data_IF_161615984118
#
_entry.id   IF_161615984118
#
_cell.length_a   1.000
_cell.length_b   1.000
_cell.length_c   1.000
_cell.angle_alpha   90.00
_cell.angle_beta   90.00
_cell.angle_gamma   90.00
#
_symmetry.space_group_name_H-M   'P 1'
#
loop_
_entity.id
_entity.type
_entity.pdbx_description
1 polymer ?
#
# COMPACT_ATOMS: atom_id res chain seq x y z
N UNK A 1 11.36 12.08 -53.46
CA UNK A 1 11.77 11.29 -51.91
C UNK A 1 11.35 11.68 -50.47
N UNK A 2 11.16 12.74 -50.10
CA UNK A 2 10.62 13.48 -49.12
C UNK A 2 9.61 12.93 -48.85
N UNK A 3 8.29 12.70 -49.72
CA UNK A 3 7.19 12.67 -49.41
C UNK A 3 6.54 11.57 -48.60
N UNK A 4 7.67 10.45 -49.32
CA UNK A 4 7.01 8.58 -48.87
C UNK A 4 7.41 8.32 -47.66
N UNK A 5 8.35 8.80 -47.58
CA UNK A 5 9.12 8.81 -45.73
C UNK A 5 7.87 9.39 -44.75
N UNK A 6 7.61 10.67 -44.71
CA UNK A 6 5.98 11.23 -44.10
C UNK A 6 4.74 10.05 -43.98
N UNK A 7 4.37 9.79 -45.60
CA UNK A 7 3.01 8.60 -45.59
C UNK A 7 3.43 7.44 -44.95
N UNK A 8 4.62 7.29 -44.87
CA UNK A 8 5.25 5.72 -43.90
C UNK A 8 4.82 6.08 -42.11
N UNK A 9 5.14 7.37 -41.71
CA UNK A 9 4.90 7.63 -40.57
C UNK A 9 3.61 7.88 -40.29
N UNK A 10 2.92 8.63 -41.25
CA UNK A 10 1.26 8.72 -40.89
C UNK A 10 0.84 7.45 -40.28
N UNK A 11 1.22 6.75 -41.44
CA UNK A 11 0.65 5.25 -41.33
C UNK A 11 1.10 4.16 -40.40
N UNK A 12 2.03 3.99 -40.13
CA UNK A 12 2.89 3.65 -39.03
C UNK A 12 2.29 3.95 -37.64
N UNK A 13 2.01 5.66 -37.67
CA UNK A 13 0.89 6.33 -36.32
C UNK A 13 0.02 5.89 -36.46
N UNK A 14 -1.02 5.75 -37.60
CA UNK A 14 -2.57 5.12 -37.11
C UNK A 14 -1.96 3.69 -36.89
N UNK A 15 -1.39 2.79 -37.77
CA UNK A 15 -1.38 1.26 -37.01
C UNK A 15 -1.24 0.82 -35.75
N UNK A 16 -0.49 1.89 -35.13
CA UNK A 16 -0.04 1.80 -34.02
C UNK A 16 -0.86 2.25 -32.97
N UNK A 17 -1.64 3.60 -33.25
CA UNK A 17 -2.83 4.49 -32.81
C UNK A 17 -4.30 3.27 -32.86
N UNK A 18 -4.52 2.59 -33.82
CA UNK A 18 -5.80 1.63 -34.13
C UNK A 18 -5.10 0.25 -33.43
N UNK A 19 -4.30 -0.50 -33.34
CA UNK A 19 -3.37 -1.72 -32.39
C UNK A 19 -3.65 -1.10 -30.66
N UNK A 20 -3.39 0.51 -30.43
CA UNK A 20 -3.47 0.60 -28.77
C UNK A 20 -5.15 1.02 -28.66
N UNK A 21 -5.86 1.45 -29.76
CA UNK A 21 -7.31 1.31 -29.25
C UNK A 21 -8.15 0.17 -29.22
N UNK A 22 -7.33 -0.98 -29.69
CA UNK A 22 -8.16 -2.04 -29.93
C UNK A 22 -9.32 -2.65 -28.30
N UNK A 23 -8.32 -1.76 -27.19
CA UNK A 23 -8.94 -2.49 -25.78
C UNK A 23 -10.14 -1.39 -25.43
N UNK A 24 -10.68 -0.01 -25.96
CA UNK A 24 -11.73 0.66 -25.86
C UNK A 24 -12.99 0.45 -25.98
N UNK A 25 -14.36 0.72 -25.34
CA UNK A 25 -15.83 0.65 -25.71
C UNK A 25 -16.14 0.77 -27.35
N UNK A 26 -16.63 0.21 -27.72
CA UNK A 26 -17.40 0.72 -29.54
C UNK A 26 -17.86 1.75 -29.59
N UNK A 27 -18.24 2.65 -28.37
CA UNK A 27 -18.39 4.36 -27.98
C UNK A 27 -17.59 5.59 -27.90
N UNK A 28 -16.61 5.10 -27.66
CA UNK A 28 -15.29 5.50 -27.62
C UNK A 28 -14.50 5.34 -29.57
N UNK A 29 -14.38 4.03 -29.94
CA UNK A 29 -13.86 3.29 -30.64
C UNK A 29 -14.33 4.17 -31.52
N UNK A 30 -15.67 4.44 -32.25
CA UNK A 30 -15.76 5.71 -33.18
C UNK A 30 -15.66 7.33 -33.00
N UNK A 31 -15.99 7.33 -31.84
CA UNK A 31 -15.54 8.72 -31.39
C UNK A 31 -14.00 8.64 -32.48
N UNK A 32 -12.77 8.01 -32.26
CA UNK A 32 -11.86 7.98 -32.19
C UNK A 32 -11.49 8.14 -33.39
N UNK A 33 -12.20 7.23 -34.28
CA UNK A 33 -12.38 6.62 -35.84
C UNK A 33 -12.35 8.24 -36.62
N UNK A 34 -13.74 8.69 -36.31
CA UNK A 34 -14.13 10.18 -36.24
C UNK A 34 -12.64 11.27 -36.35
N UNK A 35 -12.07 11.36 -35.14
CA UNK A 35 -11.00 12.42 -34.91
C UNK A 35 -10.07 11.92 -35.47
N UNK A 36 -9.51 10.45 -35.61
CA UNK A 36 -8.40 10.08 -36.79
C UNK A 36 -9.00 10.29 -37.92
N UNK A 37 -10.21 10.55 -38.86
CA UNK A 37 -10.65 11.25 -40.25
C UNK A 37 -10.26 12.78 -40.15
N UNK A 38 -10.23 13.34 -38.98
CA UNK A 38 -10.06 14.62 -39.05
C UNK A 38 -8.86 15.53 -39.12
N UNK A 39 -7.68 14.37 -38.57
CA UNK A 39 -6.19 14.79 -39.01
C UNK A 39 -5.68 15.15 -39.75
N UNK A 40 -5.70 16.63 -40.36
CA UNK A 40 -5.40 17.21 -41.37
C UNK A 40 -3.99 17.16 -41.56
N UNK A 41 -3.02 16.51 -42.82
CA UNK A 41 -1.69 16.43 -43.16
C UNK A 41 -1.07 17.67 -42.94
N UNK A 42 -0.05 17.57 -41.91
CA UNK A 42 0.49 18.63 -41.66
C UNK A 42 1.91 18.70 -41.42
N UNK A 43 2.77 19.02 -42.47
CA UNK A 43 4.04 18.84 -42.36
C UNK A 43 4.92 19.03 -41.12
N UNK A 44 5.47 18.23 -40.51
CA UNK A 44 6.29 18.48 -39.25
C UNK A 44 7.83 17.60 -39.88
N UNK A 45 8.59 18.28 -39.67
CA UNK A 45 10.12 17.56 -39.59
C UNK A 45 10.40 16.60 -38.48
N UNK A 46 10.70 15.44 -38.98
CA UNK A 46 10.57 14.27 -38.31
C UNK A 46 12.04 14.08 -38.25
N UNK A 47 12.88 14.99 -37.21
CA UNK A 47 14.79 14.17 -37.10
C UNK A 47 14.80 13.88 -35.83
N UNK A 48 13.96 14.78 -34.39
CA UNK A 48 13.98 14.02 -33.03
C UNK A 48 12.61 14.39 -32.37
N UNK A 49 11.69 13.56 -32.67
CA UNK A 49 10.56 13.69 -31.37
C UNK A 49 10.22 11.93 -31.86
N UNK A 50 10.74 11.33 -31.53
CA UNK A 50 10.92 9.52 -30.99
C UNK A 50 10.76 9.07 -29.91
N UNK A 51 9.30 9.52 -28.67
CA UNK A 51 9.17 8.84 -27.81
C UNK A 51 8.05 9.62 -26.81
N UNK A 52 7.95 10.76 -26.93
CA UNK A 52 7.06 11.44 -25.92
C UNK A 52 5.66 11.84 -26.64
N UNK A 53 6.10 12.37 -27.96
CA UNK A 53 4.85 12.75 -28.00
C UNK A 53 3.65 11.71 -28.60
N UNK A 54 3.80 10.47 -28.71
CA UNK A 54 2.65 9.92 -28.87
C UNK A 54 1.93 9.54 -27.90
N UNK A 55 2.43 9.14 -26.87
CA UNK A 55 1.75 9.44 -25.62
C UNK A 55 0.60 10.56 -25.46
N UNK A 56 1.29 11.55 -25.83
CA UNK A 56 0.82 12.68 -25.65
C UNK A 56 -0.51 13.02 -26.69
N UNK A 57 -0.53 12.34 -27.87
CA UNK A 57 -1.57 12.48 -29.09
C UNK A 57 -2.54 11.06 -28.84
N UNK A 58 -2.44 10.08 -28.07
CA UNK A 58 -3.28 9.07 -27.58
C UNK A 58 -4.07 9.86 -26.30
N UNK A 59 -3.14 10.50 -25.64
CA UNK A 59 -3.89 11.02 -24.70
C UNK A 59 -4.36 12.70 -24.93
N UNK A 60 -4.96 12.89 -26.33
CA UNK A 60 -5.35 13.89 -27.43
C UNK A 60 -6.54 13.65 -27.97
N UNK A 61 -6.63 12.39 -28.57
CA UNK A 61 -7.10 11.57 -29.00
C UNK A 61 -8.34 11.24 -28.29
N UNK A 62 -7.63 10.21 -26.96
CA UNK A 62 -9.41 10.14 -26.39
C UNK A 62 -9.68 11.18 -25.73
N UNK A 63 -9.63 12.56 -25.76
CA UNK A 63 -9.78 13.92 -25.25
C UNK A 63 -10.31 14.41 -26.34
N UNK A 64 -11.40 14.40 -26.87
CA UNK A 64 -11.74 15.28 -28.18
C UNK A 64 -13.65 15.42 -27.65
N UNK A 65 -13.60 15.73 -26.62
CA UNK A 65 -14.94 16.21 -25.93
C UNK A 65 -14.68 16.92 -24.72
N UNK A 66 -14.69 17.97 -24.40
CA UNK A 66 -14.57 19.04 -23.65
C UNK A 66 -13.73 18.80 -22.19
N UNK A 67 -12.65 19.24 -22.47
CA UNK A 67 -11.51 19.74 -21.41
C UNK A 67 -11.47 21.33 -21.29
N UNK A 68 -12.55 21.80 -20.90
CA UNK A 68 -11.98 23.90 -20.90
C UNK A 68 -10.66 23.73 -19.87
N UNK A 69 -9.88 23.95 -20.62
CA UNK A 69 -8.50 24.24 -19.84
C UNK A 69 -8.01 24.45 -18.20
N UNK A 70 -7.89 22.74 -18.19
CA UNK A 70 -6.96 22.52 -16.80
C UNK A 70 -5.27 22.33 -17.09
N UNK A 71 -5.14 23.93 -16.84
CA UNK A 71 -3.61 23.98 -16.86
C UNK A 71 -3.95 25.36 -15.62
N UNK A 72 -4.24 25.05 -14.28
CA UNK A 72 -4.32 25.74 -13.17
C UNK A 72 -2.54 25.88 -12.74
N UNK A 73 -1.89 26.48 -12.68
CA UNK A 73 -1.15 26.35 -11.68
C UNK A 73 -1.28 25.90 -10.67
N UNK A 74 -0.97 24.96 -10.01
CA UNK A 74 -1.03 24.53 -8.10
C UNK A 74 0.46 24.31 -7.77
N UNK A 75 0.90 25.17 -7.05
CA UNK A 75 2.43 25.28 -6.41
C UNK A 75 2.87 23.71 -5.42
N UNK A 76 2.25 22.64 -5.76
CA UNK A 76 2.49 21.36 -5.15
C UNK A 76 3.80 20.77 -6.34
N UNK A 77 4.95 21.26 -6.05
CA UNK A 77 6.44 21.74 -7.06
C UNK A 77 6.82 20.60 -5.95
N UNK A 78 6.53 19.01 -6.34
CA UNK A 78 7.66 17.79 -5.44
C UNK A 78 6.42 16.53 -5.69
N UNK A 79 6.75 15.31 -5.75
CA UNK A 79 6.21 14.20 -5.06
C UNK A 79 5.50 13.62 -4.57
N UNK A 80 3.83 13.46 -4.30
CA UNK A 80 2.79 13.50 -3.31
C UNK A 80 3.35 12.35 -2.81
N UNK A 81 4.52 12.08 -3.18
CA UNK A 81 4.91 10.32 -2.56
C UNK A 81 5.89 11.24 -1.33
N UNK A 82 6.26 12.25 -1.30
CA UNK A 82 7.30 13.03 -0.38
C UNK A 82 6.51 13.16 0.79
N UNK A 83 5.15 13.71 0.26
CA UNK A 83 4.37 14.15 1.83
C UNK A 83 3.52 12.91 2.46
N UNK A 84 3.91 11.53 2.31
CA UNK A 84 3.68 10.32 2.36
C UNK A 84 5.12 10.03 3.36
N UNK A 85 5.17 10.58 4.29
CA UNK A 85 6.56 10.43 5.31
C UNK A 85 6.54 8.55 5.52
N UNK A 86 6.43 7.90 4.55
CA UNK A 86 6.21 6.53 4.88
C UNK A 86 7.71 6.10 3.65
N UNK A 87 8.58 5.05 4.33
CA UNK A 87 9.53 4.10 3.46
C UNK A 87 8.65 2.77 2.48
N UNK A 88 7.45 3.06 2.86
CA UNK A 88 6.52 2.25 2.31
C UNK A 88 5.87 2.57 1.08
N UNK A 89 6.21 3.61 0.61
CA UNK A 89 6.03 4.17 -1.11
C UNK A 89 6.94 4.59 -1.21
N UNK A 90 8.10 4.30 -0.75
CA UNK A 90 9.75 5.05 -1.60
C UNK A 90 9.90 4.35 -3.02
N UNK A 91 9.24 3.61 -3.42
CA UNK A 91 9.31 2.80 -4.41
C UNK A 91 8.51 3.28 -5.87
N UNK A 92 7.64 3.71 -5.34
CA UNK A 92 6.45 3.93 -5.81
C UNK A 92 6.38 4.85 -7.11
N UNK A 93 7.70 5.78 -6.79
CA UNK A 93 7.46 6.74 -7.67
C UNK A 93 8.46 6.46 -9.00
N UNK A 94 9.01 5.16 -9.19
CA UNK A 94 9.67 4.30 -10.24
C UNK A 94 8.67 3.99 -11.30
N UNK A 95 7.22 3.63 -10.50
CA UNK A 95 6.81 3.05 -11.34
C UNK A 95 5.01 3.06 -11.26
N UNK A 96 4.97 4.63 -10.79
CA UNK A 96 3.36 5.19 -11.00
C UNK A 96 3.80 5.83 -12.46
N UNK A 97 2.12 6.49 -12.53
CA UNK A 97 2.17 7.62 -13.75
C UNK A 97 1.75 8.43 -12.95
N UNK A 98 2.70 9.54 -13.54
CA UNK A 98 2.13 11.18 -12.86
C UNK A 98 1.06 11.44 -14.10
N UNK A 99 -0.10 12.16 -13.61
CA UNK A 99 -1.44 12.05 -13.65
C UNK A 99 -1.60 14.27 -13.39
N UNK A 100 -1.99 14.41 -11.90
CA UNK A 100 -2.43 15.49 -12.14
C UNK A 100 -3.39 15.92 -12.46
N UNK A 101 -4.30 15.31 -12.84
CA UNK A 101 -5.89 15.67 -13.34
C UNK A 101 -6.49 16.09 -11.84
N UNK A 102 -7.31 17.31 -12.02
CA UNK A 102 -8.02 18.02 -11.07
C UNK A 102 -9.23 17.62 -11.60
N UNK A 103 -10.41 18.12 -10.83
CA UNK A 103 -12.13 18.10 -10.87
C UNK A 103 -11.83 19.02 -9.49
N UNK A 104 -12.79 20.28 -9.54
CA UNK A 104 -13.96 20.48 -8.11
C UNK A 104 -15.14 20.77 -8.68
N UNK A 105 -15.84 20.50 -7.14
CA UNK A 105 -17.32 20.39 -7.72
C UNK A 105 -17.77 21.07 -5.63
N UNK A 106 -18.72 22.12 -5.79
CA UNK A 106 -18.80 21.97 -3.99
C UNK A 106 -18.03 22.78 -3.17
N UNK A 107 -17.29 23.53 -3.73
CA UNK A 107 -15.86 23.91 -3.35
C UNK A 107 -14.68 23.22 -2.55
N UNK A 108 -14.78 22.12 -3.03
CA UNK A 108 -13.74 21.10 -3.05
C UNK A 108 -12.88 20.66 -4.27
N UNK A 109 -11.61 20.75 -4.27
CA UNK A 109 -11.09 20.65 -5.53
C UNK A 109 -10.00 19.09 -5.05
N UNK A 110 -10.53 18.12 -6.07
CA UNK A 110 -9.81 17.10 -6.06
C UNK A 110 -9.01 16.31 -7.37
N UNK A 111 -7.25 16.41 -6.68
CA UNK A 111 -7.02 16.22 -7.81
C UNK A 111 -6.24 14.65 -7.87
N UNK A 112 -6.20 13.72 -8.95
CA UNK A 112 -5.55 12.62 -8.84
C UNK A 112 -4.43 13.05 -9.32
N UNK A 113 -3.47 12.68 -8.56
CA UNK A 113 -1.54 12.67 -8.44
C UNK A 113 -0.90 11.89 -9.42
N UNK A 114 -1.26 10.51 -8.78
CA UNK A 114 -0.20 9.39 -9.40
C UNK A 114 -1.17 8.37 -9.36
N UNK A 115 -0.90 7.27 -10.18
CA UNK A 115 -2.02 5.92 -9.87
C UNK A 115 -0.75 4.66 -10.78
N UNK A 116 -1.06 3.80 -9.83
CA UNK A 116 -0.03 2.69 -10.34
C UNK A 116 -0.57 1.25 -9.99
N UNK A 117 -0.71 0.14 -10.98
CA UNK A 117 -1.04 -0.92 -10.59
C UNK A 117 -0.24 -1.87 -10.50
N UNK A 118 0.17 -2.90 -9.42
CA UNK A 118 1.01 -3.74 -9.50
C UNK A 118 0.75 -5.16 -10.13
N UNK A 119 -0.72 -5.50 -10.51
CA UNK A 119 -0.98 -6.46 -10.14
C UNK A 119 -1.84 -7.44 -9.38
N UNK A 120 -0.92 -7.01 -8.10
CA UNK A 120 -1.63 -7.16 -6.70
C UNK A 120 -2.86 -6.28 -6.56
N UNK A 121 -2.65 -5.19 -6.70
CA UNK A 121 -3.22 -3.22 -5.43
C UNK A 121 -3.25 -2.41 -6.81
N UNK A 122 -4.23 -1.52 -6.95
CA UNK A 122 -4.13 -0.49 -7.83
C UNK A 122 -4.26 0.64 -6.67
N UNK A 123 -3.09 1.43 -6.29
CA UNK A 123 -2.83 2.15 -5.62
C UNK A 123 -3.33 3.97 -6.67
N UNK A 124 -4.28 4.64 -5.90
CA UNK A 124 -4.53 6.05 -6.48
C UNK A 124 -4.45 7.19 -5.40
N UNK A 125 -3.04 7.64 -5.56
CA UNK A 125 -2.41 9.04 -4.88
C UNK A 125 -3.44 10.20 -5.44
N UNK A 126 -4.02 11.35 -4.30
CA UNK A 126 -4.78 12.43 -4.40
C UNK A 126 -4.21 12.70 -3.68
N UNK A 127 -4.83 14.46 -3.66
CA UNK A 127 -5.27 15.86 -2.88
C UNK A 127 -6.71 15.93 -3.03
N UNK A 128 -7.09 16.46 -1.78
CA UNK A 128 -8.05 17.38 -1.60
C UNK A 128 -7.90 18.35 -1.29
N UNK A 129 -8.10 19.82 -1.53
CA UNK A 129 -8.11 20.76 -1.32
C UNK A 129 -9.44 21.85 -1.08
N UNK A 130 -9.37 22.55 0.05
CA UNK A 130 -10.16 23.29 0.17
C UNK A 130 -10.16 24.96 0.43
N UNK A 131 -10.98 25.54 0.27
CA UNK A 131 -10.49 27.22 0.67
C UNK A 131 -10.98 27.45 2.53
N UNK A 132 -11.56 26.44 2.63
CA UNK A 132 -11.68 26.68 4.47
C UNK A 132 -11.01 25.88 4.90
N UNK A 133 -10.51 25.90 6.22
CA UNK A 133 -9.96 24.71 7.00
C UNK A 133 -11.02 23.31 6.69
N UNK A 134 -10.75 22.04 6.61
CA UNK A 134 -11.15 20.78 7.00
C UNK A 134 -10.93 20.99 8.31
N UNK A 135 -11.73 20.49 8.95
CA UNK A 135 -12.06 19.98 10.76
C UNK A 135 -11.62 18.39 10.54
N UNK A 136 -12.09 17.66 9.64
CA UNK A 136 -12.05 16.55 9.60
C UNK A 136 -11.16 15.56 8.40
N UNK A 137 -10.56 14.71 8.58
CA UNK A 137 -10.49 13.72 7.03
C UNK A 137 -11.31 13.58 6.38
N UNK A 138 -10.76 13.58 4.78
CA UNK A 138 -11.74 13.53 3.95
C UNK A 138 -11.42 11.94 3.42
N UNK A 139 -13.08 10.98 3.15
CA UNK A 139 -12.79 9.74 2.71
C UNK A 139 -13.99 9.94 1.70
N UNK A 140 -13.83 9.23 0.50
CA UNK A 140 -14.52 8.80 -0.48
C UNK A 140 -15.84 7.37 -0.53
N UNK A 141 -16.65 7.94 0.35
CA UNK A 141 -17.69 7.18 0.80
C UNK A 141 -18.58 6.50 -0.56
N UNK A 142 -19.08 7.19 -0.71
CA UNK A 142 -19.55 7.22 -2.30
C UNK A 142 -19.14 7.18 -3.36
N UNK A 143 -18.13 6.10 -3.95
CA UNK A 143 -17.49 6.23 -5.38
C UNK A 143 -17.68 4.93 -5.69
N UNK A 144 -18.02 5.29 -7.23
CA UNK A 144 -18.11 3.66 -8.59
C UNK A 144 -16.55 3.80 -9.19
N UNK A 145 -16.52 2.65 -9.07
CA UNK A 145 -15.00 2.31 -9.54
C UNK A 145 -15.13 1.68 -11.20
N UNK A 146 -14.78 1.60 -11.65
CA UNK A 146 -14.78 0.79 -13.07
C UNK A 146 -13.27 0.54 -13.97
N UNK A 147 -13.25 -0.30 -14.70
CA UNK A 147 -12.29 -0.50 -15.33
C UNK A 147 -12.67 -1.29 -16.55
N UNK A 148 -12.42 -0.15 -17.69
CA UNK A 148 -12.65 -0.41 -19.33
C UNK A 148 -14.44 -0.10 -19.37
N UNK A 149 -15.19 0.68 -18.42
CA UNK A 149 -16.58 0.66 -18.33
C UNK A 149 -17.34 -0.28 -17.38
N UNK A 150 -16.39 -1.49 -17.31
CA UNK A 150 -17.19 -2.26 -16.36
C UNK A 150 -16.79 -2.31 -14.91
N UNK A 151 -18.15 -2.41 -14.04
CA UNK A 151 -18.16 -1.96 -12.51
C UNK A 151 -17.36 -3.10 -11.81
N UNK A 152 -16.26 -2.47 -11.04
CA UNK A 152 -15.51 -3.75 -9.84
C UNK A 152 -16.21 -3.83 -8.81
N UNK A 153 -15.87 -4.34 -8.21
CA UNK A 153 -15.79 -4.38 -6.46
C UNK A 153 -15.06 -4.21 -6.11
N UNK A 154 -15.12 -2.97 -5.62
CA UNK A 154 -14.02 -1.70 -4.84
C UNK A 154 -13.92 -1.59 -3.40
N UNK A 155 -13.39 -2.52 -2.71
CA UNK A 155 -13.60 -2.31 -1.52
C UNK A 155 -11.92 -1.62 -1.28
N UNK A 156 -12.12 0.17 -0.76
CA UNK A 156 -10.59 0.95 -0.60
C UNK A 156 -10.45 0.82 0.73
N UNK A 157 -9.30 0.51 0.89
CA UNK A 157 -8.37 1.40 1.81
C UNK A 157 -7.22 2.50 1.85
N UNK A 158 -6.91 3.24 2.63
CA UNK A 158 -5.98 4.03 2.36
C UNK A 158 -5.94 4.69 3.78
N UNK A 159 -4.64 5.46 3.28
CA UNK A 159 -4.55 6.69 4.50
C UNK A 159 -3.72 8.07 3.73
N UNK A 160 -4.07 9.07 5.10
CA UNK A 160 -3.74 10.45 4.07
C UNK A 160 -3.21 11.23 5.55
N UNK A 161 -3.19 12.39 5.03
CA UNK A 161 -2.87 13.42 6.31
C UNK A 161 -3.22 15.23 6.12
N UNK A 162 -3.17 15.93 6.89
CA UNK A 162 -3.10 17.39 6.41
C UNK A 162 -1.72 17.71 6.38
N UNK A 163 -1.96 18.64 5.72
CA UNK A 163 -1.10 19.80 5.11
C UNK A 163 -1.49 21.53 4.99
N UNK A 164 -0.90 22.25 4.62
CA UNK A 164 -1.24 23.58 4.90
C UNK A 164 -2.43 23.91 5.71
N UNK A 165 -2.22 23.28 7.20
CA UNK A 165 -3.38 24.29 8.09
C UNK A 165 -4.43 23.77 7.63
N UNK A 166 -4.08 22.58 7.35
CA UNK A 166 -5.48 21.60 7.38
C UNK A 166 -6.75 22.16 5.90
N UNK A 167 -6.23 22.64 5.43
CA UNK A 167 -6.65 23.00 3.90
C UNK A 167 -6.40 21.78 2.71
N UNK A 168 -5.71 21.18 2.87
CA UNK A 168 -5.07 20.19 2.02
C UNK A 168 -4.93 19.08 2.67
N UNK A 169 -5.54 17.95 2.01
CA UNK A 169 -5.26 16.45 2.26
C UNK A 169 -4.83 15.78 1.05
N UNK A 170 -3.64 15.21 1.53
CA UNK A 170 -3.26 13.88 0.73
C UNK A 170 -3.80 12.81 1.04
N UNK A 171 -3.77 12.11 0.27
CA UNK A 171 -3.94 10.41 0.49
C UNK A 171 -3.97 9.90 -0.40
N UNK A 172 -3.81 8.50 -0.14
CA UNK A 172 -3.52 7.63 -0.85
C UNK A 172 -4.86 6.35 -0.94
N UNK A 173 -5.55 6.01 -1.93
CA UNK A 173 -6.49 5.00 -1.76
C UNK A 173 -6.35 3.49 -2.42
N UNK A 174 -6.21 2.42 -2.09
CA UNK A 174 -5.89 1.40 -2.42
C UNK A 174 -6.88 0.35 -3.06
N UNK A 175 -7.13 0.10 -3.68
CA UNK A 175 -7.98 -0.85 -4.44
C UNK A 175 -7.75 -2.30 -4.83
N UNK A 176 -8.79 -2.96 -4.33
CA UNK A 176 -8.45 -4.25 -4.52
C UNK A 176 -9.32 -4.66 -6.09
N UNK A 177 -8.30 -4.34 -6.81
CA UNK A 177 -8.60 -4.88 -8.98
C UNK A 177 -8.88 -6.03 -9.26
N UNK A 178 -9.82 -6.81 -8.81
CA UNK A 178 -10.44 -8.30 -9.34
C UNK A 178 -11.67 -8.12 -10.34
N UNK A 179 -11.33 -8.75 -11.53
CA UNK A 179 -12.88 -8.84 -12.02
C UNK A 179 -13.57 -9.76 -11.55
N UNK A 180 -14.85 -8.65 -11.03
CA UNK A 180 -16.43 -9.75 -11.46
C UNK A 180 -17.45 -8.73 -11.50
N UNK A 181 -18.26 -9.41 -12.38
CA UNK A 181 -19.59 -8.85 -12.94
C UNK A 181 -20.80 -8.89 -11.67
N UNK A 182 -21.37 -8.10 -11.04
CA UNK A 182 -22.74 -7.39 -10.15
C UNK A 182 -23.04 -9.45 -9.46
N UNK A 183 -22.99 -9.18 -8.26
CA UNK A 183 -23.87 -9.98 -7.49
C UNK A 183 -24.64 -11.36 -7.91
N UNK A 184 -24.59 -11.90 -7.12
CA UNK A 184 -25.06 -13.42 -6.56
C UNK A 184 -24.96 -14.66 -7.65
N UNK A 185 -23.91 -14.71 -8.02
CA UNK A 185 -23.59 -16.45 -8.58
C UNK A 185 -22.25 -17.10 -7.67
N UNK A 186 -22.85 -18.65 -7.67
CA UNK A 186 -21.83 -19.38 -6.72
C UNK A 186 -20.62 -19.97 -6.98
N UNK A 187 -20.13 -19.32 -8.22
CA UNK A 187 -18.78 -19.82 -9.03
C UNK A 187 -17.80 -18.41 -8.37
N UNK A 188 -18.37 -17.36 -7.81
CA UNK A 188 -18.08 -16.34 -7.27
C UNK A 188 -16.32 -16.16 -6.45
N UNK A 189 -16.62 -16.88 -5.90
CA UNK A 189 -15.19 -16.88 -4.80
C UNK A 189 -13.86 -17.18 -4.90
N UNK A 190 -13.55 -18.29 -5.53
CA UNK A 190 -12.50 -18.87 -5.62
C UNK A 190 -11.56 -18.19 -6.65
N UNK A 191 -12.74 -17.18 -7.45
CA UNK A 191 -11.65 -16.40 -8.48
C UNK A 191 -11.18 -15.00 -8.19
N UNK A 192 -11.77 -14.06 -6.81
CA UNK A 192 -11.34 -12.69 -6.24
C UNK A 192 -9.76 -13.11 -5.75
N UNK A 193 -9.19 -13.93 -5.73
CA UNK A 193 -8.03 -13.88 -5.39
C UNK A 193 -6.73 -14.94 -6.17
N UNK A 194 -7.57 -15.92 -6.75
CA UNK A 194 -6.79 -16.92 -7.09
C UNK A 194 -6.92 -17.50 -8.57
N UNK A 195 -8.14 -17.29 -9.59
CA UNK A 195 -8.11 -17.55 -10.81
C UNK A 195 -9.50 -17.07 -11.48
N UNK A 196 -9.69 -15.32 -11.52
CA UNK A 196 -10.47 -14.70 -12.55
C UNK A 196 -9.51 -14.57 -13.83
N UNK A 197 -10.64 -15.21 -14.51
CA UNK A 197 -9.98 -15.78 -15.85
C UNK A 197 -10.40 -14.63 -17.29
N UNK A 198 -10.16 -13.43 -16.81
CA UNK A 198 -10.13 -12.58 -17.30
C UNK A 198 -8.70 -11.22 -17.18
N UNK A 199 -7.60 -11.28 -17.85
CA UNK A 199 -6.73 -10.79 -16.88
C UNK A 199 -6.68 -8.90 -17.23
N UNK A 200 -6.64 -8.24 -16.16
CA UNK A 200 -6.63 -7.04 -16.32
C UNK A 200 -5.52 -7.21 -17.43
N UNK A 201 -5.80 -5.78 -18.26
CA UNK A 201 -5.01 -5.73 -19.71
C UNK A 201 -3.70 -4.52 -18.86
N UNK A 202 -2.64 -4.69 -19.44
CA UNK A 202 -1.38 -4.26 -19.11
C UNK A 202 -1.59 -2.13 -19.37
N UNK A 203 -2.44 -2.14 -20.12
CA UNK A 203 -3.27 -0.85 -20.34
C UNK A 203 -4.89 -0.73 -20.09
N UNK A 204 -5.37 0.28 -19.18
CA UNK A 204 -7.05 0.24 -18.76
C UNK A 204 -7.36 1.26 -18.57
N UNK A 205 -8.25 1.74 -19.22
CA UNK A 205 -8.71 2.99 -17.85
C UNK A 205 -9.83 2.59 -16.69
N UNK A 206 -9.22 3.32 -15.88
CA UNK A 206 -10.32 3.63 -14.82
C UNK A 206 -11.18 5.20 -14.48
N UNK A 207 -12.48 4.45 -14.68
CA UNK A 207 -13.66 5.41 -14.24
C UNK A 207 -13.84 5.56 -12.52
N UNK A 208 -12.89 6.71 -11.73
CA UNK A 208 -13.48 7.03 -10.78
C UNK A 208 -14.54 7.78 -10.73
N UNK A 209 -16.09 7.42 -10.07
CA UNK A 209 -16.87 8.68 -9.99
C UNK A 209 -17.47 8.72 -8.53
N UNK A 210 -16.69 10.06 -7.91
CA UNK A 210 -16.81 9.99 -7.07
C UNK A 210 -18.56 11.59 -6.24
N UNK A 211 -19.14 11.15 -5.63
CA UNK A 211 -20.71 11.47 -5.79
C UNK A 211 -20.54 12.53 -4.26
N UNK A 212 -19.77 12.03 -3.24
CA UNK A 212 -19.83 12.31 -1.91
C UNK A 212 -18.63 12.17 -1.50
N UNK A 213 -18.38 13.38 -0.98
CA UNK A 213 -17.09 12.95 0.01
C UNK A 213 -17.54 13.33 1.44
N UNK A 214 -16.97 11.95 2.63
CA UNK A 214 -17.44 12.01 3.79
C UNK A 214 -16.40 12.58 4.79
N UNK A 215 -16.81 13.01 5.60
CA UNK A 215 -15.82 13.67 6.80
C UNK A 215 -15.90 12.32 8.08
N UNK A 216 -14.39 12.57 8.92
CA UNK A 216 -14.23 11.36 10.10
C UNK A 216 -15.66 12.17 11.18
N UNK A 217 -16.11 12.74 11.10
CA UNK A 217 -17.23 13.73 11.95
C UNK A 217 -18.63 13.12 11.62
N UNK A 218 -18.25 12.42 10.37
CA UNK A 218 -19.92 11.75 9.67
C UNK A 218 -20.35 13.26 8.80
N UNK A 219 -19.93 14.44 9.16
CA UNK A 219 -20.33 15.29 7.68
C UNK A 219 -20.21 15.04 6.14
N UNK A 220 -21.06 15.23 5.20
CA UNK A 220 -20.44 14.81 3.83
C UNK A 220 -20.65 16.28 3.04
N UNK A 221 -20.18 15.99 1.95
CA UNK A 221 -20.45 16.96 1.09
C UNK A 221 -20.53 16.19 -0.20
N UNK A 222 -21.60 16.26 -0.71
CA UNK A 222 -22.13 15.95 -2.08
C UNK A 222 -21.61 16.65 -3.04
N UNK A 223 -21.14 15.89 -3.93
CA UNK A 223 -20.67 16.97 -5.61
C UNK A 223 -20.47 16.08 -6.75
N UNK A 224 -19.49 16.03 -7.47
CA UNK A 224 -19.35 15.38 -8.71
C UNK A 224 -17.89 15.20 -8.94
N UNK A 225 -17.67 14.66 -8.52
CA UNK A 225 -15.45 14.28 -9.10
C UNK A 225 -15.41 13.24 -10.24
N UNK A 226 -15.71 13.50 -11.34
CA UNK A 226 -15.83 11.93 -11.93
C UNK A 226 -14.36 12.16 -13.07
N UNK A 227 -13.82 11.03 -13.13
CA UNK A 227 -12.48 10.69 -13.15
C UNK A 227 -12.11 9.68 -14.60
N UNK A 228 -11.45 9.84 -15.66
CA UNK A 228 -11.24 8.41 -16.82
C UNK A 228 -9.53 8.72 -16.37
N UNK A 229 -9.27 7.31 -15.46
CA UNK A 229 -7.73 7.53 -15.61
C UNK A 229 -7.31 6.63 -16.03
N UNK A 230 -5.95 7.12 -17.67
CA UNK A 230 -5.17 5.79 -17.93
C UNK A 230 -4.40 4.97 -16.68
N UNK A 231 -4.44 4.04 -16.87
CA UNK A 231 -3.28 3.18 -15.74
C UNK A 231 -2.55 2.46 -17.21
N UNK A 232 -1.09 2.02 -16.90
CA UNK A 232 -0.16 1.23 -17.33
C UNK A 232 0.46 0.31 -16.36
N UNK A 233 0.48 -1.07 -16.39
CA UNK A 233 1.67 -1.84 -15.45
C UNK A 233 2.48 -2.39 -16.44
N UNK A 234 3.09 -1.25 -17.43
CA UNK A 234 4.33 -2.06 -18.36
C UNK A 234 5.41 -1.59 -17.37
N UNK A 235 5.65 -0.64 -16.91
CA UNK A 235 6.86 -0.64 -15.77
C UNK A 235 7.23 -1.74 -14.71
N UNK A 236 6.10 -2.77 -14.29
CA UNK A 236 5.70 -3.54 -12.82
C UNK A 236 5.45 -5.04 -13.86
N UNK A 237 5.28 -4.87 -15.42
CA UNK A 237 4.99 -6.57 -16.27
C UNK A 237 6.21 -6.98 -15.58
N UNK A 238 5.72 -8.54 -15.38
CA UNK A 238 6.62 -9.61 -15.83
C UNK A 238 7.72 -9.51 -14.62
N UNK A 239 8.21 -8.75 -13.59
CA UNK A 239 9.11 -8.39 -12.69
C UNK A 239 7.83 -9.40 -11.39
N UNK A 240 6.55 -9.17 -11.45
CA UNK A 240 6.25 -10.02 -10.05
C UNK A 240 7.12 -11.60 -10.31
N UNK A 241 7.41 -12.16 -9.19
CA UNK A 241 7.07 -14.45 -9.02
C UNK A 241 6.07 -14.39 -8.32
N UNK A 242 5.84 -15.39 -8.59
CA UNK A 242 5.08 -16.14 -7.68
C UNK A 242 5.37 -17.66 -7.23
N UNK A 243 5.20 -17.46 -5.93
CA UNK A 243 5.83 -19.38 -5.31
C UNK A 243 4.98 -20.00 -4.54
N UNK A 244 4.99 -21.01 -5.01
CA UNK A 244 3.72 -22.11 -4.55
C UNK A 244 4.59 -22.22 -3.14
N UNK A 245 3.66 -22.58 -1.82
CA UNK A 245 4.34 -22.98 -0.93
C UNK A 245 3.59 -24.14 0.11
N UNK A 246 2.32 -24.22 0.21
CA UNK A 246 1.22 -25.02 0.52
C UNK A 246 1.72 -25.51 2.15
N UNK A 247 1.86 -24.32 2.89
CA UNK A 247 1.89 -24.47 4.22
C UNK A 247 0.71 -24.56 5.05
N UNK A 248 0.41 -25.88 5.83
CA UNK A 248 -0.64 -26.21 6.58
C UNK A 248 -0.46 -25.67 7.86
N UNK A 249 -1.12 -24.80 8.32
CA UNK A 249 -1.22 -23.73 9.91
C UNK A 249 -2.49 -24.23 10.63
N UNK A 250 -2.84 -25.23 10.32
CA UNK A 250 -4.09 -26.15 10.92
C UNK A 250 -3.95 -26.65 12.41
N UNK A 251 -2.48 -26.52 12.83
CA UNK A 251 -2.39 -26.65 14.26
C UNK A 251 -3.00 -25.43 15.04
N UNK A 252 -2.60 -24.16 14.45
CA UNK A 252 -3.32 -22.75 14.93
C UNK A 252 -4.47 -22.28 14.77
N UNK A 253 -5.39 -22.79 13.52
CA UNK A 253 -6.29 -22.70 13.38
C UNK A 253 -6.59 -23.63 12.28
N UNK A 254 -7.75 -24.31 12.45
CA UNK A 254 -8.46 -26.03 11.96
C UNK A 254 -8.70 -25.25 10.73
N UNK A 255 -7.59 -26.27 9.34
CA UNK A 255 -7.90 -25.89 8.25
C UNK A 255 -7.51 -24.64 7.43
N UNK A 256 -6.38 -23.60 8.08
CA UNK A 256 -5.99 -22.64 7.84
C UNK A 256 -4.45 -22.85 7.17
N UNK A 257 -4.40 -22.88 5.57
CA UNK A 257 -3.13 -23.23 4.94
C UNK A 257 -2.70 -21.83 3.94
N UNK A 258 -1.40 -21.63 3.56
CA UNK A 258 -1.05 -20.64 3.05
C UNK A 258 -0.42 -21.55 1.47
N UNK A 259 -1.24 -21.15 0.47
CA UNK A 259 -0.86 -21.67 -1.16
C UNK A 259 0.06 -20.74 -1.77
N UNK A 260 0.71 -19.85 -1.64
CA UNK A 260 1.48 -18.98 -2.52
C UNK A 260 2.00 -17.61 -1.27
N UNK A 261 3.38 -17.26 -2.30
CA UNK A 261 3.54 -16.22 -1.95
C UNK A 261 3.80 -15.28 -3.04
N UNK A 262 3.47 -13.78 -3.12
CA UNK A 262 3.89 -13.28 -4.52
C UNK A 262 4.50 -12.32 -4.18
N UNK A 263 5.58 -11.80 -5.02
CA UNK A 263 6.72 -10.76 -4.88
C UNK A 263 6.54 -9.66 -5.93
N UNK A 264 6.43 -8.70 -5.57
CA UNK A 264 6.36 -7.51 -7.30
C UNK A 264 7.16 -6.26 -6.82
N UNK A 265 7.65 -5.36 -7.69
CA UNK A 265 8.25 -4.24 -6.88
C UNK A 265 7.61 -3.14 -6.32
N UNK A 266 6.37 -3.02 -5.96
CA UNK A 266 5.66 -2.52 -5.28
C UNK A 266 4.97 -3.15 -3.85
N UNK A 267 4.84 -5.06 -3.75
CA UNK A 267 4.22 -5.36 -3.00
C UNK A 267 4.81 -6.72 -2.40
N UNK A 268 4.86 -7.00 -0.75
CA UNK A 268 4.49 -8.60 -1.19
C UNK A 268 3.76 -8.97 -0.94
N UNK A 269 2.84 -10.19 -0.95
CA UNK A 269 1.66 -11.12 -0.51
C UNK A 269 1.89 -12.49 -0.19
N UNK A 270 0.89 -12.96 0.56
CA UNK A 270 0.62 -14.46 0.78
C UNK A 270 -0.44 -14.40 1.16
N UNK A 271 -1.11 -15.54 -0.08
CA UNK A 271 -2.38 -15.89 -0.09
C UNK A 271 -2.45 -17.56 0.28
N UNK A 272 -3.50 -17.36 0.95
CA UNK A 272 -4.43 -18.83 1.55
C UNK A 272 -5.53 -18.72 1.79
N UNK A 273 -6.26 -19.69 2.29
CA UNK A 273 -7.21 -20.39 2.83
C UNK A 273 -8.39 -20.32 4.18
N UNK A 274 -8.85 -20.64 4.72
CA UNK A 274 -8.99 -20.53 6.04
C UNK A 274 -10.43 -21.36 5.94
N UNK A 275 -11.22 -22.23 6.85
CA UNK A 275 -12.53 -22.57 7.14
C UNK A 275 -13.38 -20.67 7.64
N UNK A 276 -14.39 -20.73 6.85
CA UNK A 276 -15.71 -19.67 7.26
C UNK A 276 -16.38 -20.04 8.64
N UNK A 277 -15.77 -19.56 9.74
CA UNK A 277 -16.96 -19.28 11.15
C UNK A 277 -17.26 -18.43 11.30
N UNK A 278 -17.43 -17.39 10.61
CA UNK A 278 -17.85 -16.00 11.38
C UNK A 278 -17.73 -15.37 12.01
N UNK A 279 -17.17 -15.95 12.45
CA UNK A 279 -15.87 -15.11 13.43
C UNK A 279 -14.50 -14.79 12.24
N UNK A 280 -13.79 -13.92 12.65
CA UNK A 280 -12.43 -13.82 11.75
C UNK A 280 -11.65 -14.57 12.47
N UNK A 281 -10.88 -15.80 11.79
CA UNK A 281 -10.29 -16.88 12.76
C UNK A 281 -8.90 -15.99 13.24
N UNK A 282 -8.48 -14.95 12.06
CA UNK A 282 -7.52 -13.76 12.40
C UNK A 282 -6.10 -14.30 12.79
N UNK A 283 -5.23 -14.69 11.65
CA UNK A 283 -3.82 -15.35 12.11
C UNK A 283 -3.23 -13.62 10.77
N UNK A 284 -2.49 -13.52 11.93
CA UNK A 284 -1.27 -12.10 11.22
C UNK A 284 0.04 -12.74 11.31
N UNK A 285 0.75 -12.28 10.21
CA UNK A 285 2.32 -12.61 10.25
C UNK A 285 3.67 -11.67 10.37
N UNK A 286 4.33 -11.76 11.61
CA UNK A 286 5.71 -10.91 11.25
C UNK A 286 6.01 -11.50 10.42
N UNK A 287 6.69 -11.16 9.46
CA UNK A 287 7.31 -11.07 8.03
C UNK A 287 9.13 -10.62 7.93
N UNK A 288 10.27 -11.36 8.32
CA UNK A 288 11.47 -11.10 8.55
C UNK A 288 11.92 -11.41 7.09
N UNK A 289 13.31 -10.91 6.66
CA UNK A 289 13.67 -11.58 5.87
C UNK A 289 15.58 -12.01 6.48
N UNK A 290 16.14 -12.62 5.62
CA UNK A 290 17.40 -13.24 5.66
C UNK A 290 18.37 -12.43 6.55
N UNK A 291 18.40 -11.37 6.07
CA UNK A 291 19.14 -10.17 6.72
C UNK A 291 18.64 -9.39 7.99
N UNK A 292 17.71 -10.16 8.56
CA UNK A 292 16.81 -9.68 9.37
C UNK A 292 15.76 -8.44 9.59
N UNK A 293 15.52 -7.99 8.52
CA UNK A 293 14.75 -6.47 8.37
C UNK A 293 13.47 -7.13 8.44
N UNK A 294 12.50 -6.22 9.37
CA UNK A 294 11.10 -6.42 9.39
C UNK A 294 10.72 -5.93 7.98
N UNK A 295 9.80 -6.44 7.35
CA UNK A 295 8.95 -6.28 6.43
C UNK A 295 7.41 -5.84 6.78
N UNK A 296 7.25 -4.70 6.80
CA UNK A 296 6.06 -4.18 7.63
C UNK A 296 4.84 -4.53 6.80
N UNK A 297 3.24 -4.98 7.55
CA UNK A 297 2.45 -5.13 6.62
C UNK A 297 1.64 -4.30 6.58
N UNK A 298 1.15 -3.80 5.19
CA UNK A 298 0.61 -2.95 4.25
C UNK A 298 -0.99 -3.12 4.59
N UNK A 299 -1.90 -4.18 4.19
CA UNK A 299 -2.92 -4.75 3.93
C UNK A 299 -3.42 -6.10 4.03
N UNK A 300 -4.69 -6.36 4.72
CA UNK A 300 -4.90 -7.15 5.31
C UNK A 300 -6.27 -7.57 4.35
N UNK A 301 -6.48 -8.78 3.36
CA UNK A 301 -7.97 -8.68 3.22
C UNK A 301 -8.68 -10.04 3.35
N UNK A 302 -9.43 -10.67 3.22
CA UNK A 302 -10.04 -11.45 3.46
C UNK A 302 -11.52 -11.68 2.55
N UNK A 303 -12.02 -12.88 1.43
CA UNK A 303 -13.74 -12.86 1.46
C UNK A 303 -13.83 -14.11 1.43
N UNK A 304 -15.09 -14.65 1.92
CA UNK A 304 -15.59 -15.53 2.13
C UNK A 304 -16.70 -15.76 2.05
N UNK A 305 -17.56 -16.72 2.58
CA UNK A 305 -19.05 -16.77 2.46
C UNK A 305 -19.64 -18.52 2.64
N UNK A 306 -20.75 -18.84 3.28
CA UNK A 306 -21.65 -19.86 3.97
C UNK A 306 -22.07 -20.88 2.37
N UNK A 307 -22.11 -19.62 1.19
CA UNK A 307 -23.02 -20.30 0.33
C UNK A 307 -22.18 -20.73 -1.08
N UNK A 308 -21.11 -21.62 -0.46
CA UNK A 308 -20.13 -22.06 -1.64
C UNK A 308 -18.98 -22.94 -1.39
N UNK A 309 -18.55 -22.68 0.11
CA UNK A 309 -17.69 -23.72 0.71
C UNK A 309 -17.49 -23.80 2.24
N UNK A 310 -17.83 -22.77 2.86
CA UNK A 310 -17.82 -22.69 4.07
C UNK A 310 -16.06 -22.41 4.35
N UNK A 311 -14.96 -21.66 2.98
CA UNK A 311 -14.17 -21.66 2.91
C UNK A 311 -13.82 -19.64 3.17
N UNK A 312 -12.74 -19.21 3.38
CA UNK A 312 -12.66 -18.07 3.55
C UNK A 312 -10.96 -17.69 2.83
N UNK A 313 -11.00 -17.08 1.78
CA UNK A 313 -9.55 -16.34 0.91
C UNK A 313 -9.20 -15.40 1.30
N UNK A 314 -7.64 -15.07 1.85
CA UNK A 314 -7.07 -14.34 2.25
C UNK A 314 -5.85 -14.12 1.43
N UNK A 315 -5.73 -12.53 1.64
CA UNK A 315 -4.44 -12.42 1.14
C UNK A 315 -3.84 -10.85 2.21
N UNK A 316 -2.97 -11.27 2.36
CA UNK A 316 -2.13 -10.56 2.91
C UNK A 316 -0.74 -9.48 2.67
N UNK A 317 -0.67 -8.50 2.37
CA UNK A 317 -0.29 -7.59 1.65
C UNK A 317 1.21 -6.99 2.60
N UNK A 318 2.24 -7.06 2.08
CA UNK A 318 3.32 -6.21 3.10
C UNK A 318 4.56 -5.93 1.89
N UNK A 319 4.89 -5.00 2.46
CA UNK A 319 6.25 -4.45 1.99
C UNK A 319 6.86 -5.01 0.76
N UNK A 320 7.53 -4.18 -0.55
CA UNK A 320 7.99 -4.99 -1.45
C UNK A 320 9.56 -5.42 -0.85
N UNK A 321 10.12 -6.40 -1.39
CA UNK A 321 11.54 -6.75 -1.13
C UNK A 321 12.68 -5.98 -0.90
N UNK A 322 13.35 -5.90 -0.37
CA UNK A 322 14.75 -5.61 -1.26
C UNK A 322 15.71 -6.54 -1.96
N UNK A 323 16.34 -5.91 -2.98
CA UNK A 323 16.95 -6.27 -3.97
C UNK A 323 17.88 -7.98 -3.50
N UNK A 324 18.65 -7.33 -2.21
CA UNK A 324 19.09 -8.19 -2.15
C UNK A 324 18.48 -9.01 -1.20
N UNK A 325 17.28 -9.10 -0.55
CA UNK A 325 16.17 -10.52 0.25
C UNK A 325 16.66 -11.76 -0.80
N UNK A 326 16.79 -12.46 0.03
CA UNK A 326 17.09 -14.29 -0.52
C UNK A 326 15.49 -15.06 0.27
N UNK A 327 15.31 -14.74 1.17
CA UNK A 327 13.99 -15.45 1.87
C UNK A 327 13.31 -15.38 3.04
N UNK A 328 12.49 -15.31 2.90
CA UNK A 328 11.06 -14.64 3.93
C UNK A 328 10.43 -15.97 5.13
N UNK A 329 10.85 -15.18 6.16
CA UNK A 329 10.78 -16.18 7.38
C UNK A 329 9.15 -15.49 8.15
N UNK A 330 8.37 -16.16 8.29
CA UNK A 330 7.32 -15.95 8.65
C UNK A 330 6.87 -16.34 10.31
N UNK A 331 6.13 -15.50 10.93
CA UNK A 331 5.74 -16.10 12.56
C UNK A 331 4.46 -15.72 12.64
N UNK A 332 3.46 -16.59 12.77
CA UNK A 332 2.18 -16.56 12.92
C UNK A 332 1.54 -15.76 14.35
N UNK A 333 0.89 -15.14 14.10
CA UNK A 333 0.02 -14.38 15.85
C UNK A 333 -1.32 -14.68 15.75
N UNK A 334 -1.93 -14.22 16.51
CA UNK A 334 -3.38 -14.04 16.72
C UNK A 334 -3.00 -12.57 17.78
N UNK A 335 -4.43 -11.63 17.08
CA UNK A 335 -4.58 -10.36 17.90
C UNK A 335 -5.85 -10.48 18.25
N UNK A 336 -6.26 -10.05 19.53
CA UNK A 336 -7.09 -9.67 20.38
C UNK A 336 -7.48 -8.50 20.25
N UNK A 337 -8.58 -8.01 19.35
CA UNK A 337 -9.50 -6.49 19.48
C UNK A 337 -9.56 -6.34 21.10
N UNK A 338 -9.51 -4.90 21.32
CA UNK A 338 -10.01 -4.24 22.21
C UNK A 338 -9.71 -4.85 24.03
N UNK A 339 -8.19 -5.41 23.43
CA UNK A 339 -7.28 -5.93 24.78
C UNK A 339 -6.81 -4.74 25.91
N UNK A 340 -7.11 -4.82 26.95
CA UNK A 340 -6.19 -3.72 27.96
C UNK A 340 -4.79 -3.94 27.81
N UNK A 341 -4.43 -3.53 26.69
CA UNK A 341 -2.62 -2.94 26.86
C UNK A 341 -2.26 -2.13 27.81
N UNK A 342 -0.83 -2.46 28.30
CA UNK A 342 -1.05 -1.75 29.25
C UNK A 342 1.12 -1.12 28.93
N UNK A 343 1.10 0.23 29.49
CA UNK A 343 2.38 0.96 29.42
C UNK A 343 3.07 0.58 30.18
N UNK A 344 4.27 0.08 30.26
CA UNK A 344 5.08 -0.26 31.69
C UNK A 344 5.99 0.91 31.37
N UNK A 345 6.24 1.47 32.36
CA UNK A 345 7.58 2.32 33.19
C UNK A 345 8.76 1.46 33.34
N UNK A 346 9.84 0.83 33.29
CA UNK A 346 10.84 0.03 33.71
C UNK A 346 11.89 0.62 34.10
N UNK A 347 12.62 0.67 34.83
CA UNK A 347 14.20 1.17 35.09
C UNK A 347 15.07 0.78 34.50
N UNK A 348 15.93 1.33 33.73
CA UNK A 348 17.34 0.46 32.95
C UNK A 348 17.96 0.01 33.67
N UNK A 349 18.84 -1.42 33.58
CA UNK A 349 20.33 -1.64 33.87
C UNK A 349 20.82 -0.92 32.57
N UNK A 350 21.65 -0.15 32.77
CA UNK A 350 22.97 0.15 31.87
C UNK A 350 23.87 -0.71 31.49
N UNK A 351 24.34 -1.53 32.85
CA UNK A 351 25.44 -2.14 32.75
C UNK A 351 25.37 -4.22 32.34
N UNK A 352 23.65 -4.30 32.93
CA UNK A 352 23.23 -5.52 32.49
C UNK A 352 22.02 -6.01 32.27
N UNK A 353 21.12 -7.01 32.15
CA UNK A 353 19.84 -7.05 31.70
C UNK A 353 18.94 -6.15 32.12
N UNK A 354 17.92 -5.84 31.98
CA UNK A 354 16.90 -5.34 31.96
C UNK A 354 15.33 -6.35 31.76
N UNK A 355 14.84 -7.32 32.88
CA UNK A 355 14.17 -8.23 32.79
C UNK A 355 12.62 -7.38 32.58
N UNK A 356 11.57 -7.38 31.67
CA UNK A 356 10.35 -6.87 31.90
C UNK A 356 8.91 -7.86 31.77
N UNK A 357 8.44 -7.59 32.92
CA UNK A 357 7.56 -8.26 33.61
C UNK A 357 5.94 -7.82 33.23
N UNK A 358 5.05 -8.53 33.13
CA UNK A 358 3.92 -7.97 32.76
C UNK A 358 2.94 -8.27 34.00
N UNK A 359 1.46 -7.55 34.02
CA UNK A 359 0.99 -7.83 35.33
C UNK A 359 0.73 -8.83 36.67
N UNK A 360 0.63 -10.15 35.69
CA UNK A 360 0.58 -11.41 36.43
C UNK A 360 1.79 -12.01 36.59
N UNK A 361 3.32 -11.17 36.54
CA UNK A 361 4.34 -11.81 36.82
C UNK A 361 5.42 -12.58 35.76
N UNK A 362 4.78 -12.57 34.68
CA UNK A 362 5.43 -13.09 33.34
C UNK A 362 6.49 -12.71 32.55
N UNK A 363 7.48 -13.11 32.67
CA UNK A 363 9.05 -12.01 31.73
C UNK A 363 8.30 -12.27 30.27
N UNK A 364 7.73 -11.05 29.63
CA UNK A 364 7.34 -10.69 28.54
C UNK A 364 8.45 -10.25 27.52
N UNK A 365 9.62 -9.60 27.91
CA UNK A 365 10.92 -9.14 27.41
C UNK A 365 11.78 -9.06 28.19
N UNK A 366 13.60 -8.45 27.62
CA UNK A 366 14.53 -8.65 28.30
C UNK A 366 15.20 -7.39 27.12
N UNK A 367 15.48 -6.46 27.71
CA UNK A 367 16.50 -5.12 27.32
C UNK A 367 17.69 -6.26 27.65
N UNK A 368 18.50 -6.79 26.91
CA UNK A 368 20.14 -7.66 26.65
C UNK A 368 21.46 -6.76 26.92
N UNK A 369 21.24 -5.70 25.86
CA UNK A 369 22.12 -4.29 26.38
C UNK A 369 21.56 -3.02 25.30
N UNK A 370 22.59 -2.14 25.83
CA UNK A 370 22.42 -1.10 25.24
C UNK A 370 23.53 -0.20 24.67
N UNK A 371 23.73 0.12 23.09
CA UNK A 371 25.14 0.64 22.46
C UNK A 371 24.83 2.25 22.06
N UNK A 372 25.55 2.94 22.94
CA UNK A 372 25.90 4.29 22.01
C UNK A 372 26.93 4.68 20.87
N UNK A 373 26.63 5.23 19.62
CA UNK A 373 27.78 5.03 18.63
C UNK A 373 26.68 6.00 17.78
N UNK A 374 28.14 7.06 17.42
CA UNK A 374 27.12 8.18 16.30
C UNK A 374 26.05 8.98 16.71
N UNK A 375 26.14 9.64 17.81
CA UNK A 375 25.38 10.28 18.80
C UNK A 375 23.97 9.84 18.44
N UNK A 376 23.74 8.55 18.39
CA UNK A 376 22.25 7.71 18.46
C UNK A 376 22.50 6.33 19.06
N UNK A 377 21.62 5.54 19.87
CA UNK A 377 21.64 4.57 20.88
C UNK A 377 20.89 3.57 20.34
N UNK A 378 21.76 2.55 20.44
CA UNK A 378 20.61 1.29 20.37
C UNK A 378 20.48 0.38 21.62
N UNK A 379 19.12 -0.13 21.21
CA UNK A 379 18.33 -1.07 22.39
C UNK A 379 18.48 -2.47 21.93
N UNK A 380 18.99 -3.02 22.46
CA UNK A 380 19.28 -5.21 21.85
C UNK A 380 17.98 -5.43 23.03
N UNK A 381 17.06 -6.42 22.51
CA UNK A 381 16.21 -7.14 23.26
C UNK A 381 15.41 -8.12 22.83
N UNK A 382 15.28 -9.31 23.91
CA UNK A 382 14.85 -10.35 23.37
C UNK A 382 12.99 -10.18 24.16
N UNK A 383 12.41 -10.91 22.90
CA UNK A 383 10.94 -11.15 23.39
C UNK A 383 10.79 -12.30 22.74
N UNK A 384 9.64 -13.07 23.06
CA UNK A 384 8.76 -14.32 22.48
C UNK A 384 7.52 -13.40 21.47
N UNK A 385 7.64 -11.95 21.65
CA UNK A 385 6.31 -11.35 21.00
C UNK A 385 7.56 -10.36 19.83
N UNK A 386 8.47 -10.89 19.60
CA UNK A 386 9.37 -10.07 18.71
C UNK A 386 9.16 -8.54 18.90
N UNK A 387 8.85 -8.08 17.29
CA UNK A 387 8.24 -6.88 17.31
C UNK A 387 7.45 -6.21 17.91
N UNK A 388 6.40 -6.96 18.14
CA UNK A 388 5.51 -6.37 19.35
C UNK A 388 5.83 -5.54 20.46
N UNK A 389 7.02 -5.81 21.05
CA UNK A 389 7.23 -5.41 22.66
C UNK A 389 8.40 -4.22 22.27
N UNK A 390 8.70 -3.52 21.19
CA UNK A 390 9.85 -2.94 20.63
C UNK A 390 9.80 -1.92 21.97
N UNK A 391 11.03 -1.13 22.36
CA UNK A 391 10.73 -0.14 23.04
C UNK A 391 10.46 1.51 22.31
N UNK A 392 9.71 1.70 23.09
CA UNK A 392 8.83 3.25 22.78
C UNK A 392 9.61 4.40 22.41
N UNK A 393 10.00 5.03 24.16
CA UNK A 393 11.23 5.47 24.96
C UNK A 393 11.80 5.46 25.63
N UNK A 394 12.87 5.97 25.69
CA UNK A 394 13.67 5.81 27.13
C UNK A 394 13.91 7.41 27.70
N UNK A 395 13.40 7.25 28.61
CA UNK A 395 13.07 8.41 29.81
C UNK A 395 14.23 8.81 30.75
N UNK A 396 14.77 9.81 30.29
CA UNK A 396 16.01 10.47 31.31
C UNK A 396 15.00 10.82 33.08
N UNK A 397 15.05 9.80 34.04
CA UNK A 397 14.31 10.19 34.96
C UNK A 397 14.77 11.53 35.83
N UNK A 398 16.34 12.32 35.57
CA UNK A 398 16.34 13.37 36.05
C UNK A 398 16.02 14.42 35.51
N UNK A 399 15.63 14.15 34.27
CA UNK A 399 15.56 15.56 33.10
C UNK A 399 14.14 15.51 32.23
N UNK A 400 13.29 14.12 32.26
CA UNK A 400 12.32 14.05 31.87
C UNK A 400 12.58 14.20 30.52
N UNK A 401 13.48 14.11 29.74
CA UNK A 401 13.87 13.90 28.31
C UNK A 401 13.31 12.63 27.66
N UNK A 402 12.47 12.76 26.69
CA UNK A 402 12.52 11.61 26.01
C UNK A 402 12.74 11.17 24.80
N UNK A 403 13.85 10.22 24.48
CA UNK A 403 14.81 9.79 23.49
C UNK A 403 13.79 8.59 23.01
N UNK A 404 13.35 9.04 21.68
CA UNK A 404 12.15 8.19 20.78
C UNK A 404 13.25 6.99 20.09
N UNK A 405 12.68 5.95 20.88
CA UNK A 405 13.19 4.13 19.87
C UNK A 405 11.81 4.65 18.71
N UNK A 406 11.31 5.11 19.03
CA UNK A 406 10.00 5.30 17.76
C UNK A 406 8.72 6.47 18.01
N UNK A 407 9.38 7.25 16.87
CA UNK A 407 8.43 8.61 16.79
C UNK A 407 7.08 8.20 16.53
N UNK A 408 6.57 9.69 17.31
CA UNK A 408 5.16 9.40 17.96
C UNK A 408 3.98 9.51 16.85
N UNK A 409 4.11 9.17 15.74
CA UNK A 409 3.11 8.79 14.33
C UNK A 409 2.46 7.85 14.93
N UNK A 410 1.23 8.03 14.56
CA UNK A 410 -0.01 7.43 14.74
C UNK A 410 0.15 5.86 14.08
N UNK A 411 0.94 6.32 13.34
CA UNK A 411 1.53 4.93 12.33
C UNK A 411 2.31 3.73 13.03
N UNK A 412 1.81 2.61 13.70
CA UNK A 412 2.76 1.41 13.83
C UNK A 412 3.85 0.91 13.32
N UNK A 413 3.12 0.95 11.98
CA UNK A 413 3.56 0.68 10.68
C UNK A 413 5.40 0.62 10.26
N UNK A 414 5.50 2.11 10.59
CA UNK A 414 6.46 2.72 10.02
C UNK A 414 7.34 1.91 10.91
N UNK A 415 7.31 2.17 12.15
CA UNK A 415 8.32 1.75 13.50
C UNK A 415 8.66 0.42 13.73
N UNK A 416 8.09 -0.40 13.29
CA UNK A 416 8.63 -1.77 12.64
C UNK A 416 9.38 -2.30 11.75
N UNK A 417 9.53 -1.39 10.96
CA UNK A 417 10.55 -1.79 9.88
C UNK A 417 11.89 -1.38 10.17
N UNK A 418 11.61 -0.60 11.38
CA UNK A 418 12.95 0.03 12.19
C UNK A 418 13.92 -1.27 13.26
N UNK A 419 12.98 -1.92 13.12
CA UNK A 419 13.08 -3.15 13.85
C UNK A 419 14.46 -4.45 13.28
N UNK A 420 15.48 -4.43 13.36
CA UNK A 420 16.03 -5.29 12.70
C UNK A 420 16.28 -6.64 14.09
N UNK A 421 16.04 -7.84 13.09
CA UNK A 421 15.99 -9.39 13.31
C UNK A 421 17.63 -9.54 13.62
N UNK A 422 18.01 -10.47 14.83
CA UNK A 422 20.01 -10.62 14.79
C UNK A 422 19.56 -12.30 15.24
N UNK A 423 19.35 -12.90 13.65
CA UNK A 423 20.22 -13.86 13.74
C UNK A 423 21.00 -14.87 14.74
N UNK A 424 21.93 -14.61 14.63
CA UNK A 424 23.13 -14.80 15.32
C UNK A 424 23.47 -15.10 16.86
N UNK A 425 22.66 -13.99 17.18
CA UNK A 425 22.15 -13.77 19.03
C UNK A 425 20.68 -13.74 19.64
N UNK A 426 19.64 -14.06 18.47
CA UNK A 426 18.18 -14.04 18.79
C UNK A 426 17.67 -12.78 19.02
N UNK A 427 17.96 -11.72 18.85
CA UNK A 427 17.81 -10.59 19.60
C UNK A 427 17.25 -9.41 18.46
N UNK A 428 16.32 -8.53 18.94
CA UNK A 428 15.85 -7.43 18.22
C UNK A 428 17.17 -6.11 18.51
N UNK A 429 17.06 -5.74 17.56
CA UNK A 429 17.71 -3.89 17.82
C UNK A 429 16.85 -2.85 17.17
N UNK A 430 16.54 -1.73 17.54
CA UNK A 430 15.83 -0.78 17.46
C UNK A 430 17.05 0.27 17.94
N UNK A 431 17.11 1.41 16.88
CA UNK A 431 18.07 2.69 16.95
C UNK A 431 16.90 4.15 17.39
N UNK A 432 17.61 4.69 18.74
CA UNK A 432 16.95 6.10 19.34
C UNK A 432 17.21 7.09 18.14
N UNK A 433 16.43 8.00 18.46
CA UNK A 433 17.07 9.40 17.78
C UNK A 433 18.41 10.15 18.37
N UNK A 434 18.73 9.51 19.57
CA UNK A 434 19.57 10.67 20.33
C UNK A 434 20.42 9.68 21.05
N UNK A 435 21.69 10.19 21.45
CA UNK A 435 22.29 9.69 22.41
C UNK A 435 21.76 9.83 23.64
N UNK A 436 21.50 8.52 24.70
CA UNK A 436 21.79 8.76 26.23
C UNK A 436 22.79 9.13 26.52
N UNK A 437 22.06 10.33 27.30
CA UNK A 437 23.87 11.37 28.22
C UNK A 437 23.00 11.06 29.70
N UNK A 438 23.86 10.53 30.83
CA UNK A 438 23.21 9.98 32.03
C UNK A 438 23.61 8.70 32.29
N UNK A 439 23.04 8.62 33.66
CA UNK A 439 22.97 7.22 34.40
C UNK A 439 21.56 6.82 34.76
N UNK A 440 20.53 7.63 34.75
CA UNK A 440 19.22 7.00 35.27
C UNK A 440 18.33 7.08 34.22
N UNK A 441 17.76 6.38 34.05
CA UNK A 441 16.44 6.04 32.78
C UNK A 441 15.68 5.05 33.36
N UNK A 442 14.79 5.33 32.28
CA UNK A 442 13.61 4.52 32.27
C UNK A 442 13.12 4.21 31.01
N UNK A 443 12.75 2.85 30.48
CA UNK A 443 12.26 2.42 29.17
C UNK A 443 10.94 1.91 29.23
N UNK A 444 9.97 2.77 28.16
CA UNK A 444 8.96 2.64 28.37
C UNK A 444 8.58 1.71 26.97
N UNK A 445 7.63 0.47 26.98
CA UNK A 445 7.26 -0.70 26.38
C UNK A 445 5.73 -0.53 26.18
N UNK A 446 5.19 -1.36 25.86
CA UNK A 446 3.88 -1.46 25.25
C UNK A 446 3.76 -3.04 26.38
N UNK A 447 2.58 -3.79 27.36
CA UNK A 447 2.73 -4.80 27.22
C UNK A 447 1.38 -5.56 26.47
N UNK A 448 1.54 -6.48 25.40
CA UNK A 448 0.95 -6.70 24.68
C UNK A 448 0.65 -8.30 24.69
N UNK A 449 0.80 -9.20 26.13
CA UNK A 449 0.95 -10.66 26.72
C UNK A 449 -1.13 -10.40 26.49
N UNK A 450 -1.71 -9.35 26.80
CA UNK A 450 -3.28 -9.75 26.86
C UNK A 450 -3.94 -9.36 25.33
N UNK A 451 -3.18 -9.05 24.40
CA UNK A 451 -3.83 -8.97 22.94
C UNK A 451 -3.19 -9.78 22.16
N UNK A 452 -1.83 -10.42 21.96
CA UNK A 452 -0.84 -10.77 20.85
C UNK A 452 -0.89 -12.58 21.96
N UNK A 453 -0.64 -13.53 20.95
CA UNK A 453 -0.50 -14.75 20.94
C UNK A 453 0.55 -15.29 19.83
N UNK A 454 1.42 -15.56 20.26
CA UNK A 454 2.71 -15.59 19.47
C UNK A 454 2.78 -17.16 19.04
N UNK A 455 2.91 -17.85 17.76
CA UNK A 455 3.30 -18.90 17.46
C UNK A 455 4.82 -19.62 16.87
N UNK A 456 5.78 -19.23 18.02
CA UNK A 456 6.79 -18.98 17.13
C UNK A 456 7.64 -20.73 16.72
N UNK A 457 6.89 -21.74 17.10
CA UNK A 457 7.40 -23.14 16.57
C UNK A 457 6.73 -23.54 15.00
N UNK A 458 5.60 -22.66 14.42
CA UNK A 458 5.25 -22.77 13.86
C UNK A 458 5.20 -21.72 12.59
N UNK A 459 6.83 -21.07 13.12
CA UNK A 459 7.32 -20.50 11.97
C UNK A 459 8.10 -21.14 10.83
N UNK A 460 7.47 -20.34 9.52
CA UNK A 460 7.55 -20.84 8.77
C UNK A 460 8.58 -20.33 7.61
N UNK A 461 9.85 -20.39 6.58
CA UNK A 461 10.74 -20.11 5.82
C UNK A 461 10.33 -20.26 4.23
N UNK A 462 10.07 -19.04 3.50
CA UNK A 462 10.42 -19.37 2.03
C UNK A 462 11.09 -18.60 1.49
N UNK A 463 12.27 -19.21 0.39
CA UNK A 463 12.63 -18.80 -0.98
C UNK A 463 12.42 -18.15 -1.72
N UNK A 464 12.77 -16.60 -2.36
CA UNK A 464 11.96 -15.88 -2.87
C UNK A 464 12.80 -15.03 -3.83
N UNK A 465 14.39 -15.82 -4.10
CA UNK A 465 14.84 -15.66 -5.27
C UNK A 465 15.38 -16.41 -6.19
#
# INVERSE_FOLDING_TARGET
MRDIDDELFDDKIKERIKNEINCVPDDINEKIDEAIKKIRKRRVNVKKICSICAICIVGTLLFGITMPTYASNIPIIGSILEKFNYKTYENYDKYASDLNITKESNGLKVTVNKVVYDEIELSVFYTVESQNKMQSEPMFSSQELKINGKKTTSTGGGTGKFIDDNKTFVGVTEYNVGKKKNTDSKDIQNKMFYNGDDEIPDKFVINLNITEILYTDYSTIKGNWNFDIPVTSEKVLGKGKEQNCDIDLSRIVDGYHINKVITTPLNTAIQGRYPFSGSHPGLSFVMIDDKGRNIPNKSNRASGGKDGNDVCYFNNQFKELYDNTESLTFIPYKYTCNANNKYMNVKLNLQAETKLYSDDGTEYATITRIETENEKTKIYYKSKYGVHVAPIEVINNKTGEKILAIDNSSDRRKQEEDIIYLNDSDEYVIVCDKELKGEDFSIKCLDVSKSIEVYNDDRFTIKVN
#
